data_IF_007049525195
#
_entry.id   IF_007049525195
#
_cell.length_a   1.000
_cell.length_b   1.000
_cell.length_c   1.000
_cell.angle_alpha   90.00
_cell.angle_beta   90.00
_cell.angle_gamma   90.00
#
_symmetry.space_group_name_H-M   'P 1'
#
loop_
_entity.id
_entity.type
_entity.pdbx_description
1 polymer ?
#
# COMPACT_ATOMS: atom_id res chain seq x y z
N UNK A 1 0.74 20.22 -0.92
CA UNK A 1 0.67 18.94 -1.13
C UNK A 1 0.63 18.62 -2.67
N UNK A 2 1.66 17.64 -3.53
CA UNK A 2 1.30 17.41 -4.43
C UNK A 2 0.70 16.04 -4.98
N UNK A 3 0.20 15.78 -5.94
CA UNK A 3 -0.30 14.48 -6.29
C UNK A 3 0.46 13.22 -6.72
N UNK A 4 0.04 11.99 -6.04
CA UNK A 4 0.71 10.61 -6.88
C UNK A 4 0.93 11.08 -8.67
N UNK A 5 0.08 11.55 -9.40
CA UNK A 5 0.74 11.96 -10.74
C UNK A 5 2.01 12.79 -10.77
N UNK A 6 1.51 13.99 -10.02
CA UNK A 6 2.89 15.13 -9.87
C UNK A 6 4.30 14.45 -9.45
N UNK A 7 4.23 13.62 -8.73
CA UNK A 7 5.29 12.86 -8.33
C UNK A 7 5.93 11.68 -9.62
N UNK A 8 5.05 10.89 -9.95
CA UNK A 8 5.54 10.25 -10.61
C UNK A 8 5.83 11.18 -12.76
N UNK A 9 5.45 11.84 -12.78
CA UNK A 9 6.00 13.60 -13.76
C UNK A 9 7.39 13.73 -13.41
N UNK A 10 7.81 13.99 -11.99
CA UNK A 10 9.08 14.87 -11.50
C UNK A 10 10.10 13.96 -11.26
N UNK A 11 10.17 12.50 -10.45
CA UNK A 11 11.60 12.08 -10.29
C UNK A 11 11.67 10.50 -11.21
N UNK A 12 12.98 10.42 -10.74
CA UNK A 12 13.56 9.82 -12.15
C UNK A 12 13.09 8.10 -12.34
N UNK A 13 12.55 7.85 -13.19
CA UNK A 13 11.90 6.47 -13.34
C UNK A 13 12.97 5.43 -12.98
N UNK A 14 14.25 5.16 -13.48
CA UNK A 14 15.41 4.54 -13.28
C UNK A 14 15.71 4.13 -11.73
N UNK A 15 15.85 5.10 -10.94
CA UNK A 15 15.56 4.79 -9.88
C UNK A 15 14.37 4.69 -9.13
N UNK A 16 13.35 4.79 -9.72
CA UNK A 16 12.06 4.47 -8.66
C UNK A 16 11.73 2.81 -9.15
N UNK A 17 12.40 2.32 -10.52
CA UNK A 17 11.55 1.11 -11.21
C UNK A 17 12.82 0.17 -10.06
N UNK A 18 13.89 0.78 -9.76
CA UNK A 18 15.12 0.32 -9.03
C UNK A 18 14.60 -0.01 -7.92
N UNK A 19 13.87 0.49 -7.30
CA UNK A 19 13.61 0.66 -5.82
C UNK A 19 12.59 -0.42 -5.71
N UNK A 20 11.49 -0.28 -6.51
CA UNK A 20 10.34 -1.49 -7.23
C UNK A 20 10.46 -2.22 -7.17
N UNK A 21 12.03 -2.90 -7.78
CA UNK A 21 12.25 -4.21 -8.04
C UNK A 21 12.86 -4.69 -7.24
N UNK A 22 13.63 -3.80 -6.59
CA UNK A 22 14.06 -4.45 -4.90
C UNK A 22 13.16 -4.28 -3.95
N UNK A 23 11.98 -3.97 -3.84
CA UNK A 23 11.20 -4.50 -2.69
C UNK A 23 9.90 -5.77 -3.67
N UNK A 24 9.60 -5.63 -4.33
CA UNK A 24 8.73 -6.47 -5.55
C UNK A 24 9.73 -7.31 -6.34
N UNK A 25 10.08 -8.21 -5.55
CA UNK A 25 11.41 -8.84 -6.87
C UNK A 25 10.66 -9.89 -7.62
N UNK A 26 11.68 -10.05 -9.06
CA UNK A 26 11.03 -10.42 -9.62
C UNK A 26 10.57 -12.05 -9.87
N UNK A 27 10.20 -13.06 -10.17
CA UNK A 27 9.69 -14.44 -9.75
C UNK A 27 10.74 -14.67 -11.07
N UNK A 28 11.50 -15.00 -10.76
CA UNK A 28 12.40 -15.37 -11.81
C UNK A 28 12.42 -17.06 -12.26
N UNK A 29 10.91 -17.95 -11.46
CA UNK A 29 10.71 -19.13 -11.88
C UNK A 29 9.47 -19.67 -13.05
N UNK A 30 8.79 -18.01 -13.02
CA UNK A 30 7.52 -18.18 -14.14
C UNK A 30 7.76 -18.86 -15.20
N UNK A 31 6.93 -19.99 -15.71
CA UNK A 31 7.04 -20.47 -16.76
C UNK A 31 7.14 -19.58 -18.11
N UNK A 32 6.28 -18.69 -18.01
CA UNK A 32 6.04 -17.66 -19.13
C UNK A 32 7.66 -17.18 -19.42
N UNK A 33 8.16 -17.06 -18.76
CA UNK A 33 9.64 -16.72 -18.70
C UNK A 33 10.98 -17.88 -19.53
N UNK A 34 10.22 -19.10 -19.62
CA UNK A 34 11.24 -19.93 -20.17
C UNK A 34 12.26 -19.91 -21.26
N UNK A 35 13.22 -19.45 -21.17
CA UNK A 35 14.68 -19.91 -22.13
C UNK A 35 14.81 -17.71 -22.09
N UNK A 36 14.27 -17.06 -21.46
CA UNK A 36 15.22 -15.97 -21.08
C UNK A 36 16.26 -15.77 -20.26
N UNK A 37 17.53 -15.41 -20.66
CA UNK A 37 18.46 -15.03 -19.33
C UNK A 37 17.43 -14.05 -18.53
N UNK A 38 18.35 -14.18 -17.12
CA UNK A 38 18.16 -12.79 -16.23
C UNK A 38 17.82 -11.25 -16.48
N UNK A 39 19.19 -11.23 -17.61
CA UNK A 39 19.30 -9.83 -17.74
C UNK A 39 17.97 -9.11 -18.94
N UNK A 40 17.75 -10.40 -19.85
CA UNK A 40 16.32 -9.78 -20.34
C UNK A 40 15.43 -10.14 -19.59
N UNK A 41 14.67 -11.23 -18.82
CA UNK A 41 13.74 -10.66 -17.95
C UNK A 41 13.71 -9.50 -17.11
N UNK A 42 14.70 -9.24 -16.76
CA UNK A 42 14.63 -7.67 -15.94
C UNK A 42 14.52 -6.75 -17.15
N UNK A 43 15.36 -6.51 -18.15
CA UNK A 43 14.96 -5.58 -19.13
C UNK A 43 13.53 -5.48 -19.57
N UNK A 44 13.03 -6.89 -19.72
CA UNK A 44 11.09 -6.69 -19.95
C UNK A 44 10.34 -6.24 -18.87
N UNK A 45 10.70 -6.19 -17.56
CA UNK A 45 10.09 -6.03 -16.51
C UNK A 45 10.55 -4.76 -16.42
N UNK A 46 11.41 -3.76 -16.90
CA UNK A 46 11.38 -2.96 -16.52
C UNK A 46 11.07 -1.99 -17.82
N UNK A 47 11.00 -2.25 -18.94
CA UNK A 47 10.17 -1.96 -20.10
C UNK A 47 8.97 -1.86 -20.10
N UNK A 48 7.99 -2.97 -18.98
CA UNK A 48 6.62 -3.26 -18.99
C UNK A 48 6.60 -2.24 -17.99
N UNK A 49 7.67 -2.09 -16.62
CA UNK A 49 7.00 -0.99 -15.86
C UNK A 49 7.21 0.59 -16.17
N UNK A 50 7.82 0.98 -17.20
CA UNK A 50 7.81 2.33 -17.62
C UNK A 50 7.02 2.50 -18.39
N UNK A 51 6.25 1.83 -18.76
CA UNK A 51 5.21 1.39 -20.22
C UNK A 51 4.12 2.33 -19.07
N UNK A 52 4.29 1.17 -18.00
CA UNK A 52 3.01 1.36 -17.32
C UNK A 52 2.94 3.07 -16.27
N UNK A 53 4.12 2.99 -15.65
CA UNK A 53 4.47 4.82 -15.23
C UNK A 53 3.81 6.23 -16.28
N UNK A 54 4.29 5.80 -17.60
CA UNK A 54 3.95 6.41 -18.47
C UNK A 54 2.48 6.53 -18.85
N UNK A 55 1.45 5.61 -18.68
CA UNK A 55 0.16 5.50 -18.72
C UNK A 55 -0.20 6.20 -17.58
N UNK A 56 0.07 6.06 -16.54
CA UNK A 56 0.01 6.22 -15.45
C UNK A 56 -0.28 8.38 -15.28
N UNK A 57 1.26 8.05 -15.59
CA UNK A 57 1.22 10.11 -16.00
C UNK A 57 0.25 10.70 -16.93
N UNK A 58 -0.27 9.88 -17.88
CA UNK A 58 -1.72 10.10 -19.09
C UNK A 58 -2.79 10.22 -18.59
N UNK A 59 -3.02 9.39 -17.41
CA UNK A 59 -4.41 9.31 -17.03
C UNK A 59 -5.37 11.01 -16.37
N UNK A 60 -6.37 11.22 -16.49
CA UNK A 60 -6.51 12.12 -16.28
C UNK A 60 -7.27 11.60 -14.77
N UNK A 61 -6.77 12.44 -13.65
CA UNK A 61 -7.68 12.38 -12.41
C UNK A 61 -9.19 12.24 -12.01
N UNK A 62 -9.15 11.06 -11.64
CA UNK A 62 -10.90 11.08 -11.22
C UNK A 62 -11.20 11.52 -9.53
N UNK A 63 -12.07 12.33 -8.74
CA UNK A 63 -12.26 12.37 -7.49
C UNK A 63 -12.79 10.98 -6.87
N UNK A 64 -12.68 10.84 -5.86
CA UNK A 64 -13.17 9.99 -5.15
C UNK A 64 -14.73 9.48 -5.54
N UNK A 65 -15.33 8.78 -5.54
CA UNK A 65 -16.76 8.57 -5.58
C UNK A 65 -17.66 9.39 -4.20
N UNK A 66 -17.26 9.28 -3.52
CA UNK A 66 -17.62 9.93 -2.04
C UNK A 66 -16.65 11.36 -2.01
N UNK A 67 -16.27 12.27 -3.07
CA UNK A 67 -15.79 13.32 -2.62
C UNK A 67 -14.67 13.33 -1.71
N UNK A 68 -14.11 12.34 -0.81
CA UNK A 68 -13.22 12.36 0.32
C UNK A 68 -11.35 12.48 -1.00
N UNK A 69 -10.71 13.35 -0.17
CA UNK A 69 -9.70 13.29 -0.68
C UNK A 69 -8.36 12.34 -0.20
N UNK A 70 -7.83 11.56 -0.43
CA UNK A 70 -7.02 10.59 -0.05
C UNK A 70 -5.60 11.27 0.33
N UNK A 71 -4.86 10.85 1.20
CA UNK A 71 -3.19 11.15 1.36
C UNK A 71 -2.63 10.45 1.85
N UNK A 72 -1.13 9.71 0.90
CA UNK A 72 -0.45 9.09 1.32
C UNK A 72 0.30 9.55 1.61
N UNK A 73 1.33 9.11 2.89
CA UNK A 73 2.49 9.30 4.05
C UNK A 73 3.24 7.99 4.02
N UNK A 74 4.46 8.15 4.14
CA UNK A 74 5.32 6.91 4.65
C UNK A 74 5.45 7.61 6.38
N UNK A 75 5.29 6.18 7.13
CA UNK A 75 6.06 6.32 8.97
C UNK A 75 7.69 5.51 8.67
N UNK A 76 8.06 5.18 10.30
CA UNK A 76 8.82 4.44 10.26
C UNK A 76 8.12 2.85 10.53
N UNK A 77 8.40 1.95 10.65
CA UNK A 77 8.18 0.63 11.10
C UNK A 77 9.13 -0.17 11.82
N UNK A 78 8.37 -1.31 12.52
CA UNK A 78 9.44 -2.16 12.43
C UNK A 78 8.87 -3.74 11.87
N UNK A 79 9.28 -4.06 10.96
CA UNK A 79 8.97 -6.16 10.61
C UNK A 79 9.29 -7.17 11.55
N UNK A 80 8.31 -8.19 12.23
CA UNK A 80 9.02 -8.37 12.70
C UNK A 80 9.97 -9.56 11.43
N UNK A 81 11.08 -9.81 11.95
CA UNK A 81 11.75 -10.69 10.76
C UNK A 81 12.95 -9.93 10.52
N UNK A 82 12.72 -8.49 10.59
CA UNK A 82 13.80 -7.37 10.16
C UNK A 82 14.20 -6.41 11.27
N UNK A 83 15.05 -6.25 11.85
CA UNK A 83 16.01 -5.56 12.81
C UNK A 83 16.18 -3.67 12.54
N UNK A 84 16.22 -4.06 11.02
CA UNK A 84 16.74 -2.87 10.61
C UNK A 84 15.43 -1.92 10.47
N UNK A 85 15.34 -0.76 11.12
CA UNK A 85 13.93 0.37 10.82
C UNK A 85 13.48 0.13 9.17
N UNK A 86 12.57 0.04 9.04
CA UNK A 86 11.71 -0.26 7.66
C UNK A 86 10.76 0.86 7.51
N UNK A 87 10.25 1.33 6.47
CA UNK A 87 9.36 2.13 6.60
C UNK A 87 7.61 1.66 5.73
N UNK A 88 6.37 2.19 6.52
CA UNK A 88 5.26 1.64 5.72
C UNK A 88 4.76 2.69 5.38
N UNK A 89 3.69 2.52 4.23
CA UNK A 89 2.95 3.67 3.74
C UNK A 89 1.52 3.45 3.98
N UNK A 90 1.02 4.41 4.28
CA UNK A 90 -0.48 4.01 4.68
C UNK A 90 -1.48 5.25 3.71
N UNK A 91 -2.51 5.04 3.53
CA UNK A 91 -3.54 5.80 2.95
C UNK A 91 -4.57 6.12 4.33
N UNK A 92 -4.33 7.42 4.12
CA UNK A 92 -6.01 8.03 5.09
C UNK A 92 -6.30 9.09 4.23
N UNK A 93 -7.68 9.74 4.57
CA UNK A 93 -8.75 10.54 3.96
C UNK A 93 -8.53 12.08 5.00
N UNK A 94 -8.62 12.76 4.30
CA UNK A 94 -8.27 14.37 4.60
C UNK A 94 -9.36 14.55 6.04
N UNK A 95 -10.56 14.49 5.52
CA UNK A 95 -11.70 14.78 6.84
C UNK A 95 -11.38 13.46 7.55
N UNK A 96 -11.23 12.89 8.25
CA UNK A 96 -10.93 11.65 8.74
C UNK A 96 -9.53 12.31 9.78
N UNK A 97 -8.45 12.85 9.12
CA UNK A 97 -7.89 13.52 9.83
C UNK A 97 -7.97 14.88 10.02
N UNK A 98 -8.54 15.45 9.97
CA UNK A 98 -9.50 16.67 10.60
C UNK A 98 -10.23 16.44 11.77
N UNK A 99 -11.18 15.52 11.44
CA UNK A 99 -12.35 14.94 12.97
C UNK A 99 -11.56 14.12 13.94
N UNK A 100 -10.35 12.89 13.28
CA UNK A 100 -10.24 11.69 14.26
C UNK A 100 -8.83 12.08 14.97
N UNK A 101 -7.98 13.03 13.86
CA UNK A 101 -7.04 13.44 14.22
C UNK A 101 -5.73 12.07 13.80
N UNK A 102 -5.34 12.23 15.20
CA UNK A 102 -4.04 10.48 15.00
C UNK A 102 -4.94 9.17 15.60
N UNK A 103 -6.00 9.38 15.73
CA UNK A 103 -6.89 7.96 15.44
C UNK A 103 -7.73 7.48 14.14
N UNK A 104 -7.28 8.99 12.91
CA UNK A 104 -8.08 8.51 11.86
C UNK A 104 -7.44 6.99 11.30
N UNK A 105 -8.26 6.36 10.74
CA UNK A 105 -8.10 4.59 9.66
C UNK A 105 -7.02 5.30 8.93
N UNK A 106 -6.05 4.07 9.05
CA UNK A 106 -5.93 3.47 7.62
C UNK A 106 -6.07 3.06 6.52
N UNK A 107 -6.02 3.25 5.00
CA UNK A 107 -7.13 2.09 3.98
C UNK A 107 -6.09 1.43 3.24
N UNK A 108 -6.30 -0.09 2.61
CA UNK A 108 -5.82 -0.58 1.33
C UNK A 108 -6.50 0.08 0.63
N UNK A 109 -5.61 -0.16 -0.70
CA UNK A 109 -6.36 1.17 -2.14
C UNK A 109 -6.15 -0.44 -3.77
N UNK A 110 -5.65 -1.00 -3.45
CA UNK A 110 -5.50 -1.92 -4.55
C UNK A 110 -6.57 -2.18 -5.02
N UNK A 111 -8.15 -1.93 -4.56
CA UNK A 111 -9.41 -2.32 -5.32
C UNK A 111 -9.58 -0.63 -5.89
N UNK A 112 -9.08 0.34 -5.60
CA UNK A 112 -9.61 1.49 -6.35
C UNK A 112 -8.79 1.81 -7.71
N UNK A 113 -9.21 2.74 -8.05
CA UNK A 113 -9.47 2.77 -10.29
C UNK A 113 -7.74 3.55 -9.97
N UNK A 114 -6.58 3.57 -10.89
CA UNK A 114 -5.83 3.88 -11.23
C UNK A 114 -6.00 5.48 -11.84
N UNK A 115 -7.73 5.62 -12.11
CA UNK A 115 -7.29 7.75 -12.39
C UNK A 115 -7.63 7.93 -10.95
N UNK A 116 -8.48 7.48 -9.59
CA UNK A 116 -8.46 7.99 -8.31
C UNK A 116 -6.91 7.53 -7.72
N UNK A 117 -6.15 6.84 -7.72
CA UNK A 117 -4.88 6.49 -7.34
C UNK A 117 -4.13 7.91 -7.37
N UNK A 118 -3.89 8.34 -8.73
CA UNK A 118 -2.96 9.04 -9.64
C UNK A 118 -3.50 10.42 -8.85
N UNK A 119 -4.59 10.83 -8.53
CA UNK A 119 -5.40 11.94 -8.18
C UNK A 119 -5.14 12.28 -6.51
N UNK A 120 -4.47 11.48 -5.51
CA UNK A 120 -4.39 11.00 -4.15
C UNK A 120 -3.27 12.11 -3.88
N UNK A 121 -3.16 12.66 -2.58
CA UNK A 121 -2.33 13.68 -2.06
C UNK A 121 -0.98 13.00 -1.68
N UNK A 122 0.45 13.41 -1.67
CA UNK A 122 1.11 13.02 -1.22
C UNK A 122 2.00 13.94 0.56
N UNK A 123 1.81 13.62 1.64
CA UNK A 123 1.74 14.66 2.70
C UNK A 123 3.10 14.92 2.55
N UNK A 124 3.50 15.80 2.78
CA UNK A 124 5.12 16.92 2.92
C UNK A 124 5.83 16.87 3.80
N UNK A 125 5.46 15.51 4.96
CA UNK A 125 6.34 15.67 6.02
C UNK A 125 7.69 15.44 5.82
N UNK A 126 8.88 15.61 6.28
CA UNK A 126 10.40 15.30 6.47
C UNK A 126 10.40 13.60 6.11
N UNK A 127 9.65 13.12 6.65
CA UNK A 127 10.23 11.60 6.93
C UNK A 127 9.45 10.60 5.30
N UNK A 128 8.16 11.74 5.07
CA UNK A 128 7.74 11.04 3.14
C UNK A 128 8.76 11.53 2.56
N UNK A 129 8.39 12.68 2.33
CA UNK A 129 10.10 13.30 1.43
C UNK A 129 11.11 12.61 1.35
N UNK A 130 11.63 12.31 2.58
CA UNK A 130 12.90 11.16 2.50
C UNK A 130 12.71 9.73 1.82
N UNK A 131 11.42 9.01 2.02
CA UNK A 131 11.29 8.12 1.21
C UNK A 131 10.19 7.88 -0.12
N UNK A 132 10.13 8.82 -0.26
CA UNK A 132 9.46 9.23 -1.95
C UNK A 132 9.30 8.29 -2.72
N UNK A 133 10.50 7.73 -2.89
CA UNK A 133 10.85 6.63 -4.11
C UNK A 133 10.30 5.19 -3.82
N UNK A 134 10.29 5.01 -2.30
CA UNK A 134 9.43 3.77 -2.12
C UNK A 134 8.43 4.01 -1.70
N UNK A 135 7.67 5.25 -1.56
CA UNK A 135 6.22 5.57 -1.18
C UNK A 135 5.66 5.40 -2.62
N UNK A 136 6.09 5.69 -3.71
CA UNK A 136 5.68 5.78 -5.40
C UNK A 136 5.84 4.37 -5.42
N UNK A 137 7.48 3.64 -5.42
CA UNK A 137 7.11 2.00 -5.80
C UNK A 137 5.85 1.22 -4.83
N UNK A 138 5.80 1.58 -3.82
CA UNK A 138 4.21 1.38 -3.11
C UNK A 138 3.11 1.18 -3.50
N UNK A 139 2.96 2.65 -4.51
CA UNK A 139 1.82 2.74 -4.94
C UNK A 139 1.75 2.38 -6.70
N UNK A 140 2.91 2.30 -7.41
CA UNK A 140 3.33 1.48 -8.46
C UNK A 140 2.72 -0.35 -7.92
N UNK A 141 3.24 -0.57 -6.91
CA UNK A 141 2.59 -1.96 -6.44
C UNK A 141 0.79 -2.35 -6.36
N UNK A 142 0.51 -1.53 -5.61
CA UNK A 142 -0.64 -1.45 -5.15
C UNK A 142 -1.61 -1.51 -6.44
N UNK A 143 -1.11 -0.07 -7.11
CA UNK A 143 -1.74 0.12 -8.35
C UNK A 143 -1.70 -0.94 -9.91
N UNK A 144 -1.04 -1.87 -9.55
CA UNK A 144 -0.54 -2.90 -10.73
C UNK A 144 -1.05 -4.40 -10.69
N UNK A 145 -1.94 -4.40 -8.79
CA UNK A 145 -2.08 -5.71 -8.47
C UNK A 145 -3.61 -6.34 -9.16
N UNK A 146 -4.20 -5.32 -10.08
CA UNK A 146 -4.78 -6.29 -10.90
C UNK A 146 -4.54 -6.17 -12.19
N UNK A 147 -2.91 -6.21 -11.99
CA UNK A 147 -2.22 -6.06 -13.80
C UNK A 147 -1.90 -4.37 -14.14
N UNK A 148 -1.46 -4.29 -15.03
CA UNK A 148 -0.92 -2.90 -15.80
C UNK A 148 -2.33 -1.93 -16.48
N UNK A 149 -3.24 -2.82 -16.38
CA UNK A 149 -4.30 -2.00 -16.99
C UNK A 149 -5.44 -2.65 -16.40
N UNK A 150 -5.47 -2.93 -15.46
CA UNK A 150 -6.23 -3.26 -13.81
C UNK A 150 -7.62 -4.22 -14.89
N UNK A 151 -7.32 -5.33 -15.72
CA UNK A 151 -7.62 -6.37 -16.26
C UNK A 151 -8.72 -7.34 -15.92
N UNK A 152 -8.04 -7.41 -14.38
CA UNK A 152 -8.33 -8.06 -13.25
C UNK A 152 -9.74 -7.37 -12.17
N UNK A 153 -9.40 -6.04 -12.10
CA UNK A 153 -10.16 -5.61 -11.46
C UNK A 153 -11.96 -6.25 -11.00
N UNK A 154 -12.22 -5.85 -12.24
CA UNK A 154 -13.86 -6.25 -12.41
C UNK A 154 -13.99 -6.91 -11.71
N UNK A 155 -13.72 -8.47 -12.44
CA UNK A 155 -13.41 -9.14 -11.45
C UNK A 155 -13.45 -10.10 -10.45
N UNK A 156 -12.09 -9.28 -9.90
CA UNK A 156 -12.15 -9.02 -8.08
C UNK A 156 -12.90 -8.44 -7.54
N UNK A 157 -13.80 -7.30 -7.97
CA UNK A 157 -15.13 -6.50 -7.55
C UNK A 157 -16.04 -7.51 -7.40
N UNK A 158 -16.50 -8.29 -8.51
CA UNK A 158 -17.78 -9.38 -7.59
C UNK A 158 -17.26 -9.88 -7.07
N UNK A 159 -16.20 -10.53 -6.88
CA UNK A 159 -15.98 -11.55 -6.51
C UNK A 159 -16.20 -10.85 -4.57
N UNK A 160 -15.64 -9.60 -4.44
CA UNK A 160 -15.61 -9.07 -3.20
C UNK A 160 -17.06 -8.92 -3.15
N UNK A 161 -17.63 -8.42 -3.79
CA UNK A 161 -19.16 -8.30 -3.69
C UNK A 161 -20.00 -9.42 -3.68
N UNK A 162 -19.53 -10.15 -3.79
CA UNK A 162 -20.21 -11.83 -3.91
C UNK A 162 -20.26 -12.39 -2.20
N UNK A 163 -18.84 -11.90 -1.83
CA UNK A 163 -18.25 -12.60 -0.41
C UNK A 163 -19.00 -11.49 0.73
N UNK A 164 -18.96 -10.47 0.36
CA UNK A 164 -19.60 -9.72 1.34
C UNK A 164 -21.33 -10.19 1.70
N UNK A 165 -21.97 -10.45 0.34
CA UNK A 165 -23.17 -10.65 0.61
C UNK A 165 -23.17 -12.74 1.12
N UNK A 166 -22.43 -13.17 1.25
CA UNK A 166 -22.26 -14.70 1.75
C UNK A 166 -22.01 -13.91 3.22
N UNK A 167 -21.83 -13.38 3.39
CA UNK A 167 -21.27 -12.77 4.98
C UNK A 167 -22.27 -12.44 5.74
N UNK A 168 -23.04 -11.50 4.77
CA UNK A 168 -24.63 -11.11 4.97
C UNK A 168 -25.99 -11.88 5.57
N UNK A 169 -25.59 -13.28 4.92
CA UNK A 169 -26.33 -14.35 4.64
C UNK A 169 -26.43 -15.11 5.60
N UNK A 170 -24.95 -14.66 6.56
CA UNK A 170 -24.41 -15.97 7.91
C UNK A 170 -23.60 -17.33 7.32
N UNK A 171 -23.29 -17.03 6.24
CA UNK A 171 -22.65 -17.92 5.46
C UNK A 171 -21.27 -18.02 5.78
N UNK A 172 -20.75 -17.64 7.12
CA UNK A 172 -19.43 -17.31 7.32
C UNK A 172 -18.47 -18.49 7.77
N UNK A 173 -17.40 -18.21 7.37
CA UNK A 173 -16.73 -19.97 7.83
C UNK A 173 -16.19 -18.78 9.23
N UNK A 174 -15.77 -19.82 9.61
CA UNK A 174 -15.18 -19.76 11.03
C UNK A 174 -13.31 -19.71 10.88
N UNK A 175 -13.00 -19.24 12.03
CA UNK A 175 -11.39 -19.54 11.77
C UNK A 175 -10.73 -20.45 11.71
N UNK A 176 -11.16 -21.44 11.79
CA UNK A 176 -10.84 -23.35 11.86
C UNK A 176 -11.13 -23.57 10.22
N UNK A 177 -11.83 -22.99 10.51
CA UNK A 177 -12.73 -23.28 8.39
C UNK A 177 -11.70 -22.46 7.75
N UNK A 178 -11.31 -21.62 7.77
CA UNK A 178 -10.24 -20.33 6.93
C UNK A 178 -9.47 -20.99 7.52
N UNK A 179 -8.24 -21.68 7.97
CA UNK A 179 -7.28 -21.76 8.23
C UNK A 179 -7.29 -23.71 7.84
N UNK A 180 -8.06 -24.18 7.65
CA UNK A 180 -7.94 -25.24 6.92
C UNK A 180 -8.10 -25.05 5.69
N UNK A 181 -8.98 -24.34 5.05
CA UNK A 181 -8.68 -24.27 3.55
C UNK A 181 -7.97 -23.36 2.91
N UNK A 182 -7.53 -22.42 3.72
CA UNK A 182 -6.78 -21.86 3.11
C UNK A 182 -4.80 -21.56 3.93
N UNK A 183 -4.67 -22.27 4.62
CA UNK A 183 -3.58 -22.63 5.34
C UNK A 183 -2.92 -23.79 5.20
N UNK A 184 -2.20 -24.52 4.00
CA UNK A 184 -1.99 -25.82 3.57
C UNK A 184 -1.26 -26.35 5.25
N UNK A 185 -1.39 -27.44 5.87
CA UNK A 185 -0.51 -27.32 6.81
C UNK A 185 0.92 -27.52 7.27
N UNK A 186 1.44 -26.41 7.32
CA UNK A 186 2.71 -26.08 8.11
C UNK A 186 2.72 -26.56 8.87
N UNK A 187 3.16 -27.59 9.44
CA UNK A 187 3.77 -28.11 10.37
C UNK A 187 3.12 -27.80 11.83
N UNK A 188 2.06 -29.06 11.93
CA UNK A 188 1.86 -28.85 13.65
C UNK A 188 2.91 -29.29 15.17
N UNK A 189 3.99 -28.10 14.98
CA UNK A 189 4.61 -27.69 15.53
C UNK A 189 3.92 -27.84 17.11
N UNK A 190 4.07 -28.58 17.62
CA UNK A 190 3.41 -28.54 19.44
C UNK A 190 3.52 -27.08 19.63
N UNK A 191 2.62 -26.04 19.39
CA UNK A 191 3.17 -24.95 19.75
C UNK A 191 3.19 -24.32 21.52
N UNK A 192 4.76 -24.47 21.78
CA UNK A 192 5.18 -24.05 23.16
C UNK A 192 4.25 -22.60 23.81
N UNK A 193 3.64 -22.71 24.73
CA UNK A 193 2.82 -21.58 25.62
C UNK A 193 3.84 -20.43 25.37
N UNK A 194 5.01 -21.11 26.01
CA UNK A 194 6.51 -19.81 26.28
C UNK A 194 6.73 -19.18 25.14
N UNK A 195 6.39 -19.70 23.82
CA UNK A 195 7.00 -19.50 22.61
C UNK A 195 6.01 -18.72 22.20
N UNK A 196 4.74 -18.95 22.19
CA UNK A 196 3.55 -18.50 21.84
C UNK A 196 3.44 -16.76 22.66
N UNK A 197 4.02 -16.81 23.94
CA UNK A 197 4.01 -15.72 24.83
C UNK A 197 4.95 -14.86 24.47
N UNK A 198 5.91 -15.12 23.98
CA UNK A 198 7.28 -14.46 23.54
C UNK A 198 7.26 -14.26 22.27
N UNK A 199 6.62 -14.68 21.47
CA UNK A 199 5.87 -14.25 20.06
C UNK A 199 4.83 -13.33 20.02
N UNK A 200 3.95 -12.92 20.97
CA UNK A 200 2.99 -12.57 21.29
C UNK A 200 3.80 -11.15 21.77
N UNK A 201 4.72 -11.35 22.63
CA UNK A 201 5.22 -10.04 23.25
C UNK A 201 5.95 -9.15 21.97
N UNK A 202 6.64 -9.77 21.29
CA UNK A 202 7.73 -9.18 20.43
C UNK A 202 6.77 -8.70 19.38
N UNK A 203 5.52 -9.47 18.86
CA UNK A 203 4.38 -8.33 17.50
C UNK A 203 3.91 -7.38 18.64
N UNK A 204 3.49 -7.50 19.81
CA UNK A 204 3.00 -6.44 20.46
C UNK A 204 3.85 -5.15 20.22
N UNK A 205 5.07 -5.49 20.84
CA UNK A 205 6.06 -4.27 21.22
C UNK A 205 6.11 -3.04 19.40
N UNK A 206 6.30 -4.71 18.95
CA UNK A 206 6.59 -3.98 17.00
C UNK A 206 5.41 -2.89 16.73
N UNK A 207 3.76 -3.61 17.01
CA UNK A 207 2.47 -2.89 16.80
C UNK A 207 2.79 -1.18 17.32
N UNK A 208 2.92 -1.77 19.05
CA UNK A 208 3.57 -0.21 19.55
C UNK A 208 4.14 0.87 19.17
N UNK A 209 5.21 0.24 18.45
CA UNK A 209 6.41 1.03 18.03
C UNK A 209 5.86 1.80 16.66
N UNK A 210 4.98 0.94 15.44
CA UNK A 210 4.26 0.93 14.27
C UNK A 210 3.31 2.23 14.42
N UNK A 211 2.47 1.86 15.58
CA UNK A 211 1.16 3.12 15.40
C UNK A 211 1.85 4.46 16.62
N UNK A 212 3.09 4.26 17.41
CA UNK A 212 3.50 5.82 17.43
C UNK A 212 4.18 6.64 16.58
N UNK A 213 4.61 6.03 15.45
CA UNK A 213 5.41 7.07 14.31
C UNK A 213 4.31 6.99 13.67
N UNK A 214 2.73 6.08 12.95
CA UNK A 214 1.82 6.69 12.16
C UNK A 214 1.02 7.36 13.29
N UNK A 215 0.58 7.62 14.55
CA UNK A 215 0.69 9.17 15.41
C UNK A 215 0.92 10.39 14.82
N UNK A 216 2.33 10.07 14.89
CA UNK A 216 3.01 11.08 14.95
C UNK A 216 3.03 11.56 13.30
N UNK A 217 3.24 10.72 12.19
CA UNK A 217 2.71 11.40 11.15
C UNK A 217 1.45 12.48 10.54
N UNK A 218 0.47 11.70 11.35
CA UNK A 218 -0.94 12.07 11.41
C UNK A 218 -1.05 13.59 12.38
N UNK A 219 -0.22 13.66 13.19
CA UNK A 219 -0.33 14.58 14.03
C UNK A 219 0.20 15.86 13.22
N UNK A 220 1.40 15.02 12.33
CA UNK A 220 1.56 16.48 11.57
C UNK A 220 0.39 16.83 10.06
N UNK A 221 0.56 15.73 9.81
CA UNK A 221 -1.08 15.94 8.56
C UNK A 221 -1.88 16.86 9.24
N UNK A 222 -2.03 16.68 10.06
CA UNK A 222 -3.39 17.37 10.95
C UNK A 222 -3.12 18.68 11.06
N UNK A 223 -1.96 19.58 11.06
CA UNK A 223 -1.41 20.35 11.73
C UNK A 223 -2.24 21.37 9.95
N UNK A 224 -1.04 20.21 9.10
CA UNK A 224 -1.20 21.06 7.83
C UNK A 224 -2.08 21.01 7.02
N UNK A 225 -3.20 19.99 7.29
CA UNK A 225 -4.22 20.71 6.91
C UNK A 225 -5.34 21.72 6.86
N UNK A 226 -5.52 21.52 8.38
CA UNK A 226 -5.72 22.97 9.63
C UNK A 226 -5.12 24.14 8.87
N UNK A 227 -3.60 24.63 8.30
CA UNK A 227 -3.32 25.34 8.30
C UNK A 227 -4.05 25.97 6.71
N UNK A 228 -4.00 24.44 5.60
CA UNK A 228 -4.78 24.96 4.25
C UNK A 228 -6.10 25.65 4.77
N UNK A 229 -6.82 24.99 5.68
CA UNK A 229 -8.28 25.47 5.92
C UNK A 229 -8.08 26.54 6.35
N UNK A 230 -7.28 27.58 6.70
CA UNK A 230 -7.52 28.87 7.13
C UNK A 230 -6.74 29.97 6.27
N UNK A 231 -6.37 29.34 5.28
CA UNK A 231 -5.52 30.21 3.88
C UNK A 231 -6.50 30.12 2.97
N UNK A 232 -7.36 29.64 2.95
CA UNK A 232 -8.87 29.82 2.04
C UNK A 232 -9.65 30.78 2.40
N UNK A 233 -9.08 31.17 3.81
CA UNK A 233 -10.43 32.19 4.14
C UNK A 233 -9.95 33.70 4.56
N UNK A 234 -8.92 33.87 4.02
CA UNK A 234 -8.31 35.38 3.84
C UNK A 234 -8.38 35.91 2.50
#
# INVERSE_FOLDING_TARGET
MKTVQQYLKELDWDRLIDTYLFEHPIEYIDPALAGLTVSQIREKYTEGMRKFIERLCGLTPKDDPDGRVGILFAHRCIEVGSLSGTEDYCLVHADEVLSDGVDAKTYAYEFTNQSEIVGFLVADSEYTRRHIYGLMANVLYQASFFGYRQEGLAEALEDLDRSIKEVENGNVLSIDEIMEKYIPEHESERKDPAEMDLRNTVLKAAFDYNEHFKKKELALLSVTLRNLETEEIE
#
